data_IF_469599481693
#
_entry.id   IF_469599481693
#
_cell.length_a   1.000
_cell.length_b   1.000
_cell.length_c   1.000
_cell.angle_alpha   90.00
_cell.angle_beta   90.00
_cell.angle_gamma   90.00
#
_symmetry.space_group_name_H-M   'P 1'
#
loop_
_entity.id
_entity.type
_entity.pdbx_description
1 polymer ?
#
# COMPACT_ATOMS: atom_id res chain seq x y z
N UNK A 1 19.14 26.86 -2.57
CA UNK A 1 17.58 25.86 -1.94
C UNK A 1 17.33 24.82 -2.71
N UNK A 2 17.63 23.99 -1.41
CA UNK A 2 16.93 22.72 -0.81
C UNK A 2 15.90 21.75 -1.83
N UNK A 3 17.09 20.79 -2.50
CA UNK A 3 16.89 19.85 -3.02
C UNK A 3 17.00 18.53 -2.46
N UNK A 4 17.90 18.67 -0.87
CA UNK A 4 18.65 17.71 -0.50
C UNK A 4 17.28 16.69 0.01
N UNK A 5 16.32 17.19 0.77
CA UNK A 5 15.11 16.04 1.59
C UNK A 5 14.39 15.61 0.53
N UNK A 6 14.44 15.55 -0.73
CA UNK A 6 13.55 14.38 -1.59
C UNK A 6 14.28 13.13 -1.69
N UNK A 7 15.40 12.83 -1.75
CA UNK A 7 16.34 11.64 -1.76
C UNK A 7 15.75 11.09 -0.77
N UNK A 8 16.15 11.68 0.61
CA UNK A 8 16.32 10.89 1.41
C UNK A 8 14.26 10.54 1.84
N UNK A 9 13.47 11.30 1.70
CA UNK A 9 12.32 11.34 1.53
C UNK A 9 12.09 9.83 0.83
N UNK A 10 12.49 9.66 -0.33
CA UNK A 10 12.33 8.87 -1.41
C UNK A 10 12.59 7.10 -0.74
N UNK A 11 13.84 7.53 -0.17
CA UNK A 11 14.44 5.95 0.55
C UNK A 11 13.97 5.47 1.52
N UNK A 12 13.41 6.64 2.07
CA UNK A 12 12.35 6.18 3.64
C UNK A 12 11.51 5.35 2.93
N UNK A 13 10.58 6.23 2.03
CA UNK A 13 9.42 5.25 1.49
C UNK A 13 9.58 4.10 1.16
N UNK A 14 10.76 3.68 -0.08
CA UNK A 14 11.33 2.53 -0.08
C UNK A 14 11.28 1.24 0.29
N UNK A 15 12.28 2.28 1.67
CA UNK A 15 12.40 1.22 2.70
C UNK A 15 11.82 0.58 3.41
N UNK A 16 10.26 1.84 3.62
CA UNK A 16 8.83 1.42 4.03
C UNK A 16 8.46 0.43 3.67
N UNK A 17 8.06 0.44 2.06
CA UNK A 17 7.37 -0.14 1.14
C UNK A 17 8.01 -1.90 1.08
N UNK A 18 9.27 -1.60 1.38
CA UNK A 18 10.24 -3.38 1.17
C UNK A 18 9.59 -4.08 2.38
N UNK A 19 9.56 -2.83 3.59
CA UNK A 19 9.28 -3.28 4.81
C UNK A 19 7.94 -4.06 4.92
N UNK A 20 6.93 -3.50 4.14
CA UNK A 20 5.17 -4.17 3.99
C UNK A 20 5.27 -5.09 3.28
N UNK A 21 6.33 -5.32 2.39
CA UNK A 21 6.31 -6.17 1.42
C UNK A 21 7.18 -7.71 2.16
N UNK A 22 7.81 -7.22 2.94
CA UNK A 22 7.92 -8.27 3.62
C UNK A 22 7.09 -9.22 4.87
N UNK A 23 6.42 -8.25 5.36
CA UNK A 23 5.58 -8.15 6.41
C UNK A 23 4.31 -8.62 5.67
N UNK A 24 3.44 -8.42 4.69
CA UNK A 24 2.63 -9.08 3.75
C UNK A 24 3.11 -10.66 3.74
N UNK A 25 4.15 -10.70 2.90
CA UNK A 25 4.65 -12.22 2.58
C UNK A 25 5.23 -13.15 3.96
N UNK A 26 5.78 -12.68 4.83
CA UNK A 26 5.81 -13.41 6.60
C UNK A 26 4.25 -13.30 7.11
N UNK A 27 2.97 -12.60 7.12
CA UNK A 27 1.94 -13.09 7.59
C UNK A 27 1.68 -14.03 7.17
N UNK A 28 1.03 -14.88 7.72
CA UNK A 28 0.10 -15.96 7.87
C UNK A 28 -0.82 -15.69 7.28
N UNK A 29 -1.58 -15.18 6.51
CA UNK A 29 -2.57 -14.76 5.84
C UNK A 29 -3.40 -15.64 4.61
N UNK A 30 -4.68 -15.55 4.65
CA UNK A 30 -4.96 -16.73 3.59
C UNK A 30 -4.72 -15.45 1.98
N UNK A 31 -4.71 -16.74 1.29
CA UNK A 31 -4.48 -16.42 -0.28
C UNK A 31 -4.81 -15.47 -0.71
N UNK A 32 -6.75 -15.39 -0.79
CA UNK A 32 -7.09 -14.11 -1.46
C UNK A 32 -6.98 -12.72 -0.57
N UNK A 33 -6.71 -12.94 0.64
CA UNK A 33 -6.03 -11.68 1.46
C UNK A 33 -5.13 -11.66 1.30
N UNK A 34 -3.91 -12.03 1.05
CA UNK A 34 -2.34 -11.79 0.31
C UNK A 34 -2.44 -11.22 -0.99
N UNK A 35 -3.31 -11.34 -1.84
CA UNK A 35 -3.73 -11.04 -2.93
C UNK A 35 -4.08 -9.42 -2.63
N UNK A 36 -5.37 -9.00 -2.01
CA UNK A 36 -5.96 -8.03 -2.19
C UNK A 36 -4.67 -7.03 -1.39
N UNK A 37 -3.68 -7.27 -0.37
CA UNK A 37 -3.27 -6.53 0.32
C UNK A 37 -1.73 -6.15 -0.67
N UNK A 38 -1.14 -7.37 -1.43
CA UNK A 38 -0.41 -7.35 -3.08
C UNK A 38 -1.01 -6.10 -3.76
N UNK A 39 -1.86 -6.15 -4.33
CA UNK A 39 -2.96 -5.43 -4.78
C UNK A 39 -2.71 -3.56 -4.33
N UNK A 40 -2.98 -3.76 -3.14
CA UNK A 40 -3.47 -2.27 -2.36
C UNK A 40 -1.67 -1.98 -2.35
N UNK A 41 -0.91 -2.68 -1.93
CA UNK A 41 1.03 -2.32 -2.37
C UNK A 41 0.82 -1.85 -3.70
N UNK A 42 0.56 -2.17 -4.59
CA UNK A 42 1.05 -1.88 -5.92
C UNK A 42 0.15 -0.52 -6.10
N UNK A 43 -0.67 0.18 -5.38
CA UNK A 43 -1.41 1.33 -5.94
C UNK A 43 -0.93 2.66 -5.24
N UNK A 44 -0.47 1.68 -3.87
CA UNK A 44 0.17 2.77 -2.81
C UNK A 44 1.86 3.29 -3.64
N UNK A 45 2.52 2.16 -4.51
CA UNK A 45 3.92 2.43 -5.07
C UNK A 45 3.16 3.14 -6.62
N UNK A 46 2.57 2.96 -7.16
CA UNK A 46 2.08 3.88 -8.45
C UNK A 46 1.94 5.05 -7.79
N UNK A 47 1.08 5.38 -6.58
CA UNK A 47 0.96 6.69 -6.18
C UNK A 47 2.08 7.45 -5.33
N UNK A 48 2.98 6.66 -4.86
CA UNK A 48 4.44 7.16 -4.37
C UNK A 48 4.99 7.87 -5.26
N UNK A 49 4.95 7.32 -6.64
CA UNK A 49 5.57 7.90 -7.85
C UNK A 49 5.08 9.61 -8.27
N UNK A 50 3.76 9.65 -7.65
CA UNK A 50 2.98 11.00 -7.72
C UNK A 50 3.43 11.85 -6.66
N UNK A 51 2.91 11.11 -5.50
CA UNK A 51 2.45 11.64 -4.35
C UNK A 51 3.31 10.90 -3.09
N UNK A 52 4.48 11.19 -2.59
CA UNK A 52 5.36 10.64 -1.33
C UNK A 52 4.24 10.78 -0.27
N UNK A 53 4.16 11.91 -0.20
CA UNK A 53 3.62 12.32 1.37
C UNK A 53 2.31 11.28 1.62
N UNK A 54 1.55 11.05 0.04
CA UNK A 54 0.03 10.45 0.26
C UNK A 54 0.35 9.38 0.10
N UNK A 55 1.12 8.99 -0.68
CA UNK A 55 1.69 7.15 0.01
C UNK A 55 2.11 6.70 1.04
N UNK A 56 2.97 7.63 1.65
CA UNK A 56 3.34 7.35 3.14
C UNK A 56 2.24 6.84 4.37
N UNK A 57 1.39 7.99 4.29
CA UNK A 57 -0.41 8.03 4.52
C UNK A 57 -1.14 6.70 4.64
N UNK A 58 -1.12 6.38 3.40
CA UNK A 58 -1.81 4.97 3.08
C UNK A 58 -1.01 3.68 3.18
N UNK A 59 0.11 3.80 3.27
CA UNK A 59 1.25 2.57 4.16
C UNK A 59 1.40 2.26 5.37
N UNK A 60 1.36 3.35 6.45
CA UNK A 60 0.79 3.45 7.80
C UNK A 60 -0.22 2.71 7.92
N UNK A 61 -1.25 2.81 7.07
CA UNK A 61 -2.33 2.49 7.58
C UNK A 61 -2.90 1.48 7.03
N UNK A 62 -1.85 0.98 5.80
CA UNK A 62 -2.24 -0.71 5.40
C UNK A 62 -1.53 -1.11 6.53
N UNK A 63 -0.34 -0.81 6.69
CA UNK A 63 0.59 -2.04 8.25
C UNK A 63 -0.52 -1.87 9.09
N UNK A 64 -1.00 -0.85 9.77
CA UNK A 64 -2.34 -1.10 10.91
C UNK A 64 -3.02 -1.87 10.76
N UNK A 65 -3.88 -2.05 9.23
CA UNK A 65 -5.19 -2.78 9.14
C UNK A 65 -4.17 -4.47 8.93
N UNK A 66 -2.61 -4.72 8.71
CA UNK A 66 -2.17 -5.86 8.51
C UNK A 66 -1.91 -6.37 9.90
N UNK A 67 -1.20 -5.26 10.87
CA UNK A 67 -1.27 -5.55 12.22
C UNK A 67 -2.62 -6.08 12.87
N UNK A 68 -3.55 -5.75 12.67
CA UNK A 68 -4.61 -5.61 13.60
C UNK A 68 -5.42 -6.79 13.06
N UNK A 69 -5.02 -7.57 11.81
CA UNK A 69 -5.83 -8.59 11.46
C UNK A 69 -6.88 -8.10 10.21
N UNK A 70 -7.06 -6.90 10.24
CA UNK A 70 -8.04 -6.42 9.47
C UNK A 70 -7.60 -6.03 8.06
N UNK A 71 -7.64 -6.56 7.16
CA UNK A 71 -8.06 -6.41 5.65
C UNK A 71 -8.96 -6.09 5.22
N UNK A 72 -9.19 -4.43 5.61
CA UNK A 72 -10.43 -4.30 4.65
C UNK A 72 -10.82 -4.55 3.38
N UNK A 73 -12.28 -4.92 3.14
CA UNK A 73 -12.52 -5.91 1.92
C UNK A 73 -12.23 -4.46 0.70
N UNK A 74 -11.87 -5.19 0.17
CA UNK A 74 -11.47 -4.79 -1.62
C UNK A 74 -12.41 -3.49 -1.53
N UNK A 75 -12.20 -2.46 -1.69
CA UNK A 75 -13.50 -1.38 -2.54
C UNK A 75 -14.21 -2.34 -3.56
N UNK A 76 -15.37 -2.37 -3.76
CA UNK A 76 -16.15 -3.14 -4.36
C UNK A 76 -15.77 -2.58 -5.81
N UNK A 77 -15.08 -3.84 -6.54
CA UNK A 77 -14.60 -3.26 -8.03
C UNK A 77 -15.89 -2.49 -8.74
N UNK A 78 -15.72 -1.45 -9.18
CA UNK A 78 -17.00 -0.44 -9.53
C UNK A 78 -17.68 -1.58 -10.29
N UNK A 79 -19.00 -1.45 -9.79
CA UNK A 79 -20.24 -2.33 -10.45
C UNK A 79 -19.89 -1.72 -11.69
N UNK A 80 -20.11 -2.77 -12.65
CA UNK A 80 -20.26 -2.26 -14.38
C UNK A 80 -21.86 -2.65 -13.92
N UNK A 81 -22.58 -1.59 -13.33
CA UNK A 81 -23.79 -1.13 -13.68
C UNK A 81 -24.34 -0.94 -15.28
N UNK A 82 -24.16 -1.90 -16.35
CA UNK A 82 -24.17 -2.38 -17.50
C UNK A 82 -25.74 -2.91 -17.92
N UNK A 83 -26.24 -1.80 -17.35
CA UNK A 83 -28.20 -2.01 -17.91
C UNK A 83 -28.20 -1.43 -19.46
N UNK A 84 -28.44 -2.36 -20.32
CA UNK A 84 -29.41 -1.55 -21.39
C UNK A 84 -28.90 -2.47 -22.57
#
# INVERSE_FOLDING_TARGET
MERDGQPELYDLVAARLKEAHRAVRTAQVPEPVRQALTRKLLVITAAAKQDLPAAARRLERLIVDVDAGRVPPDPPAPRRDGTA
#
